data_IF_227927489140
#
_entry.id   IF_227927489140
#
_cell.length_a   1.000
_cell.length_b   1.000
_cell.length_c   1.000
_cell.angle_alpha   90.00
_cell.angle_beta   90.00
_cell.angle_gamma   90.00
#
_symmetry.space_group_name_H-M   'P 1'
#
loop_
_entity.id
_entity.type
_entity.pdbx_description
1 polymer ?
#
# COMPACT_ATOMS: atom_id res chain seq x y z
N UNK A 1 -16.73 -22.29 57.92
CA UNK A 1 -16.87 -22.21 56.31
C UNK A 1 -16.29 -20.72 55.58
N UNK A 2 -15.34 -20.48 55.01
CA UNK A 2 -14.65 -18.92 55.52
C UNK A 2 -15.68 -17.75 54.68
N UNK A 3 -15.44 -16.54 55.09
CA UNK A 3 -15.27 -15.40 55.15
C UNK A 3 -14.53 -15.21 54.01
N UNK A 4 -15.09 -14.61 52.83
CA UNK A 4 -14.11 -14.09 51.46
C UNK A 4 -13.59 -12.93 51.56
N UNK A 5 -13.18 -12.35 52.42
CA UNK A 5 -12.60 -10.96 52.04
C UNK A 5 -11.58 -10.57 50.32
N UNK A 6 -12.67 -10.05 50.03
CA UNK A 6 -12.60 -9.31 49.04
C UNK A 6 -11.65 -7.62 49.40
N UNK A 7 -10.32 -7.76 48.87
CA UNK A 7 -9.39 -6.57 49.14
C UNK A 7 -9.45 -6.19 48.16
N UNK A 8 -10.10 -4.70 48.23
CA UNK A 8 -10.41 -3.68 47.38
C UNK A 8 -9.35 -2.76 46.78
N UNK A 9 -8.23 -3.41 47.30
CA UNK A 9 -6.51 -3.12 46.22
C UNK A 9 -6.16 -3.52 45.26
N UNK A 10 -6.87 -5.10 45.35
CA UNK A 10 -6.94 -5.88 43.86
C UNK A 10 -7.90 -5.56 42.67
N UNK A 11 -9.11 -4.97 43.52
CA UNK A 11 -10.41 -4.82 41.91
C UNK A 11 -9.27 -3.70 42.06
N UNK A 12 -9.02 -2.82 42.21
CA UNK A 12 -8.39 -1.38 41.55
C UNK A 12 -6.83 -1.81 41.07
N UNK A 13 -6.17 -2.78 41.19
CA UNK A 13 -5.08 -2.93 40.62
C UNK A 13 -5.23 -3.46 39.06
N UNK A 14 -6.35 -4.18 39.12
CA UNK A 14 -7.10 -5.08 38.24
C UNK A 14 -7.54 -4.05 37.00
N UNK A 15 -8.21 -3.31 37.59
CA UNK A 15 -9.25 -2.52 36.01
C UNK A 15 -7.96 -1.31 36.07
N UNK A 16 -6.85 -0.67 36.59
CA UNK A 16 -5.78 0.15 35.97
C UNK A 16 -5.22 -0.32 35.17
N UNK A 17 -4.59 -1.88 34.93
CA UNK A 17 -3.96 -2.86 33.84
C UNK A 17 -4.75 -3.09 32.90
N UNK A 18 -6.07 -3.19 32.98
CA UNK A 18 -7.17 -3.41 31.79
C UNK A 18 -7.54 -2.08 31.02
N UNK A 19 -7.64 -1.34 31.85
CA UNK A 19 -7.47 0.35 31.34
C UNK A 19 -6.82 0.61 30.33
N UNK A 20 -5.09 -0.01 30.54
CA UNK A 20 -3.71 0.39 29.90
C UNK A 20 -3.43 -0.20 28.41
N UNK A 21 -4.02 -1.46 28.39
CA UNK A 21 -4.28 -2.48 27.60
C UNK A 21 -5.35 -1.61 25.85
N UNK A 22 -6.04 -0.83 26.51
CA UNK A 22 -7.27 -0.75 25.49
C UNK A 22 -6.82 0.82 24.76
N UNK A 23 -5.47 1.39 24.42
CA UNK A 23 -5.11 2.52 24.11
C UNK A 23 -4.31 2.51 23.12
N UNK A 24 -3.34 1.12 23.12
CA UNK A 24 -2.75 1.02 21.93
C UNK A 24 -3.55 0.54 20.17
N UNK A 25 -3.96 1.39 19.72
CA UNK A 25 -4.83 0.84 18.76
C UNK A 25 -5.44 1.86 17.71
N UNK A 26 -4.89 2.77 17.82
CA UNK A 26 -4.77 3.93 16.51
C UNK A 26 -3.43 3.89 16.42
N UNK A 27 -2.69 2.69 14.85
CA UNK A 27 -1.87 2.76 14.04
C UNK A 27 -1.52 4.42 13.71
N UNK A 28 -1.07 5.67 13.97
CA UNK A 28 -1.17 6.31 13.25
C UNK A 28 -0.34 5.96 12.32
N UNK A 29 -0.06 7.27 10.92
CA UNK A 29 1.06 6.91 10.34
C UNK A 29 1.99 6.74 10.87
N UNK A 30 3.47 6.36 10.28
CA UNK A 30 4.87 6.61 11.07
C UNK A 30 5.05 8.40 10.66
N UNK A 31 6.18 8.64 11.27
CA UNK A 31 6.93 9.62 11.10
C UNK A 31 7.50 9.79 9.70
N UNK A 32 7.53 10.73 8.69
CA UNK A 32 8.31 11.29 7.27
C UNK A 32 9.91 10.51 7.82
N UNK A 33 10.27 10.45 8.75
CA UNK A 33 11.70 10.25 8.88
C UNK A 33 11.94 9.01 9.04
N UNK A 34 11.02 8.44 9.93
CA UNK A 34 10.68 7.01 10.03
C UNK A 34 10.58 6.14 8.76
N UNK A 35 9.31 6.72 7.92
CA UNK A 35 9.00 6.01 6.84
C UNK A 35 10.27 5.65 5.82
N UNK A 36 10.88 7.04 6.05
CA UNK A 36 12.65 7.31 5.28
C UNK A 36 13.45 5.88 5.49
N UNK A 37 13.18 5.89 6.84
CA UNK A 37 14.41 4.82 7.42
C UNK A 37 13.88 3.48 6.90
N UNK A 38 12.38 3.35 6.83
CA UNK A 38 11.74 1.94 6.59
C UNK A 38 12.51 1.61 5.34
N UNK A 39 12.26 2.84 4.06
CA UNK A 39 12.27 2.45 2.73
C UNK A 39 13.94 2.33 2.62
N UNK A 40 14.65 3.67 3.25
CA UNK A 40 16.50 2.77 2.99
C UNK A 40 16.72 1.46 3.43
N UNK A 41 16.06 0.49 4.55
CA UNK A 41 16.19 -0.30 4.67
C UNK A 41 15.66 -1.35 3.87
N UNK A 42 14.57 -0.90 2.74
CA UNK A 42 13.99 -2.01 1.90
C UNK A 42 12.66 -2.09 2.26
N UNK A 43 12.53 -1.92 4.03
CA UNK A 43 11.64 -2.75 4.56
C UNK A 43 10.07 -1.75 4.57
N UNK A 44 9.49 -2.47 3.08
CA UNK A 44 8.72 -1.59 2.38
C UNK A 44 7.19 -1.67 3.41
N UNK A 45 6.69 -1.52 4.57
CA UNK A 45 5.86 -1.90 4.82
C UNK A 45 4.35 -0.88 3.96
N UNK A 46 3.22 -1.75 4.14
CA UNK A 46 1.86 -1.36 3.22
C UNK A 46 1.29 -0.37 4.03
N UNK A 47 0.70 0.59 3.79
CA UNK A 47 -0.35 1.47 4.21
C UNK A 47 0.69 2.23 5.02
N UNK A 48 2.09 2.45 5.14
CA UNK A 48 2.89 2.93 6.33
C UNK A 48 3.99 3.72 5.46
N UNK A 49 4.01 3.68 4.16
CA UNK A 49 4.81 4.59 3.53
C UNK A 49 4.17 4.99 2.38
N UNK A 50 4.97 6.44 2.17
CA UNK A 50 4.05 7.61 1.48
C UNK A 50 5.39 8.00 -0.07
N UNK A 51 4.75 8.21 -1.33
CA UNK A 51 5.20 8.45 -2.38
C UNK A 51 6.36 9.50 -1.67
N UNK A 52 6.59 10.65 -1.08
CA UNK A 52 7.11 11.59 -0.28
C UNK A 52 8.39 10.84 0.34
N UNK A 53 8.29 10.08 1.03
CA UNK A 53 9.27 8.98 1.24
C UNK A 53 10.27 8.08 1.17
N UNK A 54 9.63 7.69 -0.32
CA UNK A 54 10.64 6.99 -0.87
C UNK A 54 11.09 8.01 -1.92
N UNK A 55 10.42 8.82 -2.51
CA UNK A 55 11.58 9.93 -3.43
C UNK A 55 12.14 10.68 -2.77
N UNK A 56 12.16 11.21 -1.27
CA UNK A 56 13.09 11.91 -0.33
C UNK A 56 14.04 10.16 -0.18
N UNK A 57 14.20 9.12 0.03
CA UNK A 57 14.94 8.21 0.37
C UNK A 57 16.21 7.50 -1.06
N UNK A 58 15.33 7.39 -2.33
CA UNK A 58 15.92 6.99 -3.27
C UNK A 58 15.64 7.68 -4.84
N UNK A 59 15.63 8.91 -4.41
CA UNK A 59 15.10 9.83 -5.51
C UNK A 59 13.91 9.32 -6.28
N UNK A 60 13.86 10.46 -7.43
CA UNK A 60 12.92 10.22 -8.30
C UNK A 60 12.70 8.76 -9.06
N UNK A 61 11.57 8.40 -9.20
CA UNK A 61 11.71 7.14 -9.68
C UNK A 61 11.95 7.14 -11.60
N UNK A 62 12.93 6.70 -11.67
CA UNK A 62 13.03 6.12 -13.26
C UNK A 62 11.87 6.35 -14.34
N UNK A 63 10.99 5.50 -13.87
CA UNK A 63 10.27 4.98 -14.31
C UNK A 63 8.55 4.95 -13.72
N UNK A 64 7.75 5.96 -14.04
CA UNK A 64 6.45 6.48 -13.31
C UNK A 64 5.68 6.09 -14.21
N UNK A 65 3.95 6.18 -13.40
CA UNK A 65 2.48 5.83 -14.20
C UNK A 65 1.90 6.16 -13.14
N UNK A 66 0.56 7.18 -13.67
CA UNK A 66 -0.34 7.19 -13.16
C UNK A 66 -1.98 6.80 -13.94
N UNK A 67 -2.32 6.27 -13.34
CA UNK A 67 -3.82 5.76 -13.87
C UNK A 67 -5.28 6.07 -12.55
N UNK A 68 -6.22 6.01 -13.20
CA UNK A 68 -7.56 5.52 -12.00
C UNK A 68 -7.76 4.01 -12.72
N UNK A 69 -7.61 3.06 -11.53
CA UNK A 69 -7.26 1.55 -11.58
C UNK A 69 -8.13 1.41 -10.52
N UNK A 70 -8.59 -0.12 -10.97
CA UNK A 70 -9.41 -0.95 -9.75
C UNK A 70 -8.27 -1.46 -8.73
N UNK A 71 -8.50 -2.04 -7.70
CA UNK A 71 -7.53 -2.99 -6.35
C UNK A 71 -8.91 -3.52 -6.04
N UNK A 72 -7.93 -4.73 -6.06
CA UNK A 72 -8.60 -6.04 -5.14
C UNK A 72 -8.25 -6.32 -3.75
N UNK A 73 -8.62 -5.84 -2.97
CA UNK A 73 -8.46 -5.99 -1.41
C UNK A 73 -8.38 -7.83 -0.80
N UNK A 74 -6.86 -7.78 -0.80
CA UNK A 74 -6.47 -9.15 -0.50
C UNK A 74 -6.98 -9.75 1.00
N UNK A 75 -7.02 -10.05 2.06
CA UNK A 75 -7.21 -11.11 3.18
C UNK A 75 -5.90 -10.11 4.04
N UNK A 76 -4.68 -9.99 3.41
CA UNK A 76 -3.33 -9.31 4.28
C UNK A 76 -3.26 -7.79 4.02
N UNK A 77 -4.89 -7.47 3.42
CA UNK A 77 -5.18 -6.02 3.49
C UNK A 77 -4.29 -5.37 2.10
N UNK A 78 -3.27 -6.02 0.98
CA UNK A 78 -3.11 -5.62 -0.01
C UNK A 78 -3.77 -5.35 -0.82
N UNK A 79 -3.55 -4.40 -1.38
CA UNK A 79 -4.02 -4.36 -2.86
C UNK A 79 -3.68 -4.28 -4.37
N UNK A 80 -4.09 -5.67 -4.92
CA UNK A 80 -3.37 -6.01 -5.81
C UNK A 80 -4.32 -5.11 -7.15
N UNK A 81 -3.20 -3.72 -7.98
CA UNK A 81 -3.93 -3.19 -9.00
C UNK A 81 -4.58 -4.00 -10.16
N UNK A 82 -5.75 -3.68 -10.76
CA UNK A 82 -6.10 -5.09 -11.87
C UNK A 82 -5.43 -5.41 -12.80
N UNK A 83 -4.73 -4.85 -13.56
CA UNK A 83 -3.40 -4.55 -14.25
C UNK A 83 -2.40 -5.93 -13.95
N UNK A 84 -2.65 -6.23 -12.31
CA UNK A 84 -1.31 -7.40 -12.09
C UNK A 84 -2.18 -8.77 -12.32
N UNK A 85 -3.86 -8.76 -12.51
CA UNK A 85 -4.44 -10.14 -12.61
C UNK A 85 -4.38 -10.28 -13.80
N UNK A 86 -3.90 -11.45 -14.12
CA UNK A 86 -4.76 -12.45 -14.97
C UNK A 86 -5.72 -12.28 -15.65
N UNK A 87 -6.45 -12.27 -17.07
CA UNK A 87 -7.29 -11.53 -17.59
C UNK A 87 -8.14 -12.87 -17.40
N UNK A 88 -9.51 -12.34 -16.97
CA UNK A 88 -10.45 -13.83 -16.90
C UNK A 88 -10.36 -14.01 -15.52
N UNK A 89 -9.41 -14.23 -14.32
CA UNK A 89 -9.64 -14.63 -13.14
C UNK A 89 -10.09 -13.42 -11.89
N UNK A 90 -9.86 -13.55 -10.92
CA UNK A 90 -10.17 -13.20 -9.90
C UNK A 90 -9.11 -13.57 -9.09
N UNK A 91 -8.15 -12.48 -8.83
CA UNK A 91 -7.32 -12.88 -7.60
C UNK A 91 -7.30 -13.99 -6.70
N UNK A 92 -6.42 -15.24 -6.17
CA UNK A 92 -6.97 -16.26 -5.49
C UNK A 92 -6.94 -15.49 -4.03
N UNK A 93 -8.28 -15.87 -3.60
CA UNK A 93 -8.38 -15.69 -1.68
C UNK A 93 -9.08 -14.64 -1.71
N UNK A 94 -9.00 -13.45 -2.60
CA UNK A 94 -9.63 -12.42 -2.64
C UNK A 94 -11.27 -12.47 -2.13
N UNK A 95 -11.58 -11.10 -0.93
CA UNK A 95 -12.94 -11.52 -0.57
C UNK A 95 -13.85 -10.38 -0.60
N UNK A 96 -13.82 -10.30 -1.88
CA UNK A 96 -15.26 -9.79 -2.70
C UNK A 96 -14.86 -7.80 -2.75
N UNK A 97 -13.90 -7.40 -1.92
CA UNK A 97 -13.92 -5.82 -1.53
C UNK A 97 -12.66 -5.11 -3.00
N UNK A 98 -13.65 -4.29 -3.70
CA UNK A 98 -13.00 -3.61 -4.74
C UNK A 98 -12.38 -2.19 -4.64
N UNK A 99 -11.27 -1.54 -4.52
CA UNK A 99 -11.52 -0.19 -3.95
C UNK A 99 -10.91 0.53 -5.29
N UNK A 100 -11.56 1.53 -5.97
CA UNK A 100 -10.87 2.04 -7.48
C UNK A 100 -10.92 3.51 -6.88
N UNK A 101 -9.61 4.23 -7.90
CA UNK A 101 -9.22 5.39 -7.34
C UNK A 101 -7.80 5.63 -8.22
N UNK A 102 -7.19 7.08 -8.06
CA UNK A 102 -5.81 7.11 -8.89
C UNK A 102 -4.67 6.69 -7.78
N UNK A 103 -3.99 5.79 -8.82
CA UNK A 103 -2.89 4.51 -8.67
C UNK A 103 -1.67 5.17 -9.40
N UNK A 104 -0.98 5.40 -8.20
CA UNK A 104 0.61 6.30 -8.47
C UNK A 104 1.63 4.74 -8.38
N UNK A 105 2.15 4.43 -9.65
CA UNK A 105 3.38 3.53 -9.90
C UNK A 105 4.38 3.99 -10.22
N UNK A 106 5.37 3.88 -9.30
CA UNK A 106 6.26 4.14 -9.16
C UNK A 106 7.89 2.25 -9.35
N UNK A 107 8.44 2.56 -10.41
CA UNK A 107 9.38 1.24 -10.45
C UNK A 107 10.89 2.22 -10.71
N UNK A 108 12.00 1.00 -9.82
CA UNK A 108 13.11 1.03 -9.29
C UNK A 108 13.49 0.03 -10.21
N UNK A 109 14.46 -0.30 -11.90
CA UNK A 109 14.56 -0.98 -12.21
C UNK A 109 15.92 -1.72 -11.45
N UNK A 110 16.98 -0.48 -11.30
CA UNK A 110 18.12 -1.09 -10.71
C UNK A 110 18.01 -1.54 -9.24
N UNK A 111 16.24 -1.21 -8.45
CA UNK A 111 16.65 -1.87 -6.94
C UNK A 111 15.55 -3.34 -7.21
N UNK A 112 14.91 -3.22 -8.67
CA UNK A 112 13.94 -4.57 -8.52
C UNK A 112 12.89 -4.51 -8.05
N UNK A 113 12.21 -3.06 -7.98
CA UNK A 113 10.84 -2.90 -6.95
C UNK A 113 9.84 -2.29 -8.29
N UNK A 114 8.68 -2.48 -8.19
CA UNK A 114 7.47 -2.17 -7.90
C UNK A 114 6.67 -1.85 -7.18
N UNK A 115 6.39 -0.49 -7.20
CA UNK A 115 5.45 0.17 -5.87
C UNK A 115 4.68 0.72 -6.10
N UNK A 116 3.32 0.38 -5.61
CA UNK A 116 2.04 1.02 -5.95
C UNK A 116 1.59 2.07 -4.88
N UNK A 117 1.28 2.80 -5.00
CA UNK A 117 0.29 3.54 -3.89
C UNK A 117 -1.28 4.21 -4.46
N UNK A 118 -2.20 4.25 -3.56
CA UNK A 118 -3.39 4.59 -3.50
C UNK A 118 -3.47 5.57 -2.51
N UNK A 119 -3.98 6.76 -2.24
CA UNK A 119 -4.26 7.92 -1.81
C UNK A 119 -2.94 8.44 -1.20
N UNK A 120 -2.17 8.14 -1.28
CA UNK A 120 -0.40 8.86 -1.32
C UNK A 120 0.09 7.39 -0.17
N UNK A 121 -0.24 6.52 0.16
CA UNK A 121 -0.03 5.52 0.87
C UNK A 121 0.57 3.52 -0.30
N UNK A 122 1.08 3.00 0.02
CA UNK A 122 2.05 2.37 -0.37
C UNK A 122 1.23 1.12 -0.04
N UNK A 123 0.02 0.41 -1.23
CA UNK A 123 -0.75 -0.32 -0.86
C UNK A 123 -0.20 -2.12 -1.80
N UNK A 124 0.43 -1.63 -2.99
CA UNK A 124 1.35 -3.16 -3.43
C UNK A 124 2.50 -2.66 -3.93
N UNK A 125 2.97 -3.83 -3.34
CA UNK A 125 4.71 -4.02 -3.69
C UNK A 125 4.85 -5.19 -4.77
N UNK A 126 6.13 -5.31 -5.45
CA UNK A 126 6.11 -7.02 -6.29
C UNK A 126 7.95 -6.38 -6.26
N UNK A 127 8.93 -7.29 -6.48
CA UNK A 127 9.73 -7.76 -6.97
C UNK A 127 10.24 -8.36 -8.20
N UNK A 128 10.30 -7.61 -9.00
CA UNK A 128 10.60 -7.61 -10.91
C UNK A 128 12.08 -7.91 -10.95
N UNK A 129 12.44 -8.66 -12.38
CA UNK A 129 13.60 -8.09 -12.82
C UNK A 129 13.48 -6.91 -13.33
N UNK A 130 15.13 -6.03 -13.65
CA UNK A 130 15.22 -4.75 -14.52
C UNK A 130 13.85 -4.70 -16.30
N UNK A 131 14.53 -5.90 -16.69
CA UNK A 131 13.82 -6.26 -18.16
C UNK A 131 12.15 -6.31 -17.57
N UNK A 132 11.86 -6.80 -16.87
CA UNK A 132 10.47 -6.54 -16.36
C UNK A 132 10.17 -5.48 -16.15
N UNK A 133 10.49 -4.73 -15.76
CA UNK A 133 9.58 -3.22 -14.99
C UNK A 133 10.17 -2.22 -16.38
N UNK A 134 11.19 -2.80 -17.08
CA UNK A 134 10.97 -1.66 -18.87
C UNK A 134 10.23 -2.14 -19.47
N UNK A 135 9.62 -3.67 -19.52
CA UNK A 135 8.53 -3.97 -20.55
C UNK A 135 7.07 -3.23 -19.64
N UNK A 136 7.23 -3.51 -18.67
CA UNK A 136 5.67 -2.66 -17.85
C UNK A 136 5.48 -1.19 -17.87
N UNK A 137 6.97 -0.51 -18.21
CA UNK A 137 6.68 0.62 -18.58
C UNK A 137 6.38 1.28 -20.19
N UNK A 138 6.94 0.08 -20.91
CA UNK A 138 6.89 0.11 -21.75
C UNK A 138 4.84 0.18 -22.59
N UNK A 139 4.52 -0.73 -21.64
CA UNK A 139 3.08 -1.31 -21.82
C UNK A 139 1.84 0.03 -21.31
N UNK A 140 2.45 0.63 -20.14
CA UNK A 140 1.91 1.99 -19.66
C UNK A 140 2.12 3.46 -20.64
N UNK A 141 3.21 3.73 -21.88
CA UNK A 141 4.04 3.93 -22.34
C UNK A 141 2.66 4.13 -23.82
N UNK A 142 2.17 2.71 -24.33
CA UNK A 142 1.94 2.33 -24.97
C UNK A 142 0.21 2.17 -25.14
N UNK A 143 -0.33 1.95 -23.55
CA UNK A 143 -1.83 2.62 -23.41
C UNK A 143 -2.20 3.93 -23.70
N UNK A 144 -1.10 5.33 -22.43
CA UNK A 144 -1.46 6.39 -22.38
C UNK A 144 -1.53 7.00 -24.44
N UNK A 145 -1.39 5.98 -24.81
CA UNK A 145 -1.11 6.41 -26.37
C UNK A 145 -2.57 6.11 -26.96
N UNK A 146 -3.35 5.71 -26.42
CA UNK A 146 -4.65 4.92 -27.23
C UNK A 146 -5.24 6.21 -26.11
N UNK A 147 -5.58 6.29 -24.74
CA UNK A 147 -6.20 7.10 -24.08
C UNK A 147 -6.34 8.53 -24.77
N UNK A 148 -5.07 9.50 -25.06
CA UNK A 148 -5.34 10.29 -26.32
C UNK A 148 -6.04 10.49 -27.18
N UNK A 149 -5.88 9.35 -27.98
CA UNK A 149 -6.56 9.49 -28.90
C UNK A 149 -8.13 9.07 -29.53
N UNK A 150 -8.83 8.56 -28.14
CA UNK A 150 -10.20 8.49 -27.74
C UNK A 150 -10.94 10.04 -27.01
N UNK A 151 -9.76 10.54 -26.43
CA UNK A 151 -10.21 12.29 -26.10
C UNK A 151 -10.19 13.16 -27.26
N UNK A 152 -9.19 12.47 -28.23
CA UNK A 152 -9.86 13.76 -29.06
C UNK A 152 -10.75 13.58 -30.21
N UNK A 153 -11.40 12.66 -30.23
CA UNK A 153 -12.85 11.76 -30.97
C UNK A 153 -13.80 12.65 -30.45
N UNK A 154 -13.38 12.96 -29.20
CA UNK A 154 -14.76 13.56 -28.21
C UNK A 154 -14.72 14.99 -28.11
N UNK A 155 -14.78 15.62 -29.35
CA UNK A 155 -14.99 17.14 -28.89
C UNK A 155 -16.28 17.08 -29.76
N UNK A 156 -17.29 17.85 -29.30
CA UNK A 156 -18.73 18.56 -29.67
C UNK A 156 -18.73 19.37 -30.57
#
# INVERSE_FOLDING_TARGET
MGTIDISWRKVLGLCGFLGFLLFVGCTSLPTLEEQQRLVQAENLVLDEITTEAVVNSWGTPPLYHNEFAYFFVMPDFSMIPQSRVATGEAPKGWKAGVHAGEGVYFAYPDRGWLLVFLDDLLVYKEKLKAEELHALAKAWSYEARFKTRLDETFKP
#
